data_IF_596535495548
#
_entry.id   IF_596535495548
#
_cell.length_a   1.000
_cell.length_b   1.000
_cell.length_c   1.000
_cell.angle_alpha   90.00
_cell.angle_beta   90.00
_cell.angle_gamma   90.00
#
_symmetry.space_group_name_H-M   'P 1'
#
loop_
_entity.id
_entity.type
_entity.pdbx_description
1 polymer ?
#
# COMPACT_ATOMS: atom_id res chain seq x y z
N UNK A 1 -2.19 -19.42 4.91
CA UNK A 1 -1.03 -18.31 4.92
C UNK A 1 -2.12 -17.15 5.60
N UNK A 2 -1.60 -16.23 6.21
CA UNK A 2 -1.93 -15.42 6.80
C UNK A 2 -1.74 -13.57 5.71
N UNK A 3 -2.72 -13.54 5.48
CA UNK A 3 -2.64 -12.02 4.85
C UNK A 3 -1.97 -11.16 5.48
N UNK A 4 -0.86 -10.10 4.55
CA UNK A 4 0.00 -9.25 5.44
C UNK A 4 -0.45 -8.40 5.60
N UNK A 5 -2.27 -7.87 5.37
CA UNK A 5 -2.97 -7.09 5.63
C UNK A 5 -4.41 -7.19 6.00
N UNK A 6 -4.92 -6.18 6.66
CA UNK A 6 -6.60 -6.65 6.39
C UNK A 6 -7.55 -5.50 6.03
N UNK A 7 -8.68 -5.49 5.57
CA UNK A 7 -9.46 -4.72 5.04
C UNK A 7 -10.30 -4.40 5.57
N UNK A 8 -10.57 -3.57 5.70
CA UNK A 8 -12.43 -2.81 5.96
C UNK A 8 -12.70 -2.44 4.92
N UNK A 9 -14.22 -1.96 4.86
CA UNK A 9 -14.79 -1.97 3.39
C UNK A 9 -15.28 -0.64 3.98
N UNK A 10 -15.30 0.45 3.07
CA UNK A 10 -15.86 1.94 3.73
C UNK A 10 -16.59 2.53 2.44
N UNK A 11 -17.81 2.29 2.08
CA UNK A 11 -18.52 2.43 0.42
C UNK A 11 -17.72 2.35 -0.86
N UNK A 12 -17.17 3.29 -1.18
CA UNK A 12 -16.79 3.43 -2.54
C UNK A 12 -14.88 3.50 -2.33
N UNK A 13 -14.37 3.36 -1.18
CA UNK A 13 -12.96 3.20 -0.83
C UNK A 13 -13.04 2.20 -0.34
N UNK A 14 -11.73 1.58 0.24
CA UNK A 14 -11.33 0.64 1.56
C UNK A 14 -10.22 0.99 2.65
N UNK A 15 -10.24 0.84 3.77
CA UNK A 15 -8.91 0.68 4.53
C UNK A 15 -8.41 -0.45 4.72
N UNK A 16 -6.94 -0.46 4.41
CA UNK A 16 -6.06 -1.15 4.47
C UNK A 16 -4.83 -1.12 5.53
N UNK A 17 -4.93 -2.10 6.39
CA UNK A 17 -3.98 -1.86 7.58
C UNK A 17 -2.92 -2.95 7.74
N UNK A 18 -1.79 -2.54 7.83
CA UNK A 18 -0.18 -3.47 7.44
C UNK A 18 0.05 -3.47 9.21
N UNK A 19 -0.10 -4.16 9.77
CA UNK A 19 0.60 -3.92 11.12
C UNK A 19 1.73 -4.28 11.03
N UNK A 20 2.69 -3.63 12.39
CA UNK A 20 3.70 -3.64 12.36
C UNK A 20 4.61 -4.51 12.49
N UNK A 21 3.83 -5.77 12.94
CA UNK A 21 4.42 -6.84 12.91
C UNK A 21 4.85 -7.65 11.30
N UNK A 22 3.83 -7.44 10.62
CA UNK A 22 4.59 -7.44 8.99
C UNK A 22 6.11 -7.65 8.97
N UNK A 23 6.19 -9.04 8.50
CA UNK A 23 7.75 -9.03 7.90
C UNK A 23 8.03 -8.59 6.18
N UNK A 24 8.67 -8.22 6.03
CA UNK A 24 9.53 -7.87 4.54
C UNK A 24 8.90 -9.10 3.80
N UNK A 25 8.63 -10.43 3.85
CA UNK A 25 8.93 -11.01 3.17
C UNK A 25 7.72 -11.53 3.04
N UNK A 26 6.86 -11.08 3.08
CA UNK A 26 5.01 -10.72 2.89
C UNK A 26 4.86 -9.54 2.12
N UNK A 27 5.98 -8.40 1.76
CA UNK A 27 5.83 -7.59 1.11
C UNK A 27 6.11 -7.52 -0.04
N UNK A 28 5.75 -8.56 -1.06
CA UNK A 28 6.27 -9.04 -2.07
C UNK A 28 5.55 -7.93 -3.43
N UNK A 29 6.33 -7.87 -4.32
CA UNK A 29 6.50 -7.25 -5.77
C UNK A 29 4.94 -8.21 -6.17
N UNK A 30 4.05 -7.28 -6.90
CA UNK A 30 2.95 -7.55 -7.11
C UNK A 30 2.30 -6.69 -8.29
N UNK A 31 0.95 -7.25 -9.00
CA UNK A 31 0.45 -6.36 -9.74
C UNK A 31 -0.98 -6.37 -9.87
N UNK A 32 -2.05 -5.58 -9.74
CA UNK A 32 -3.44 -5.40 -9.83
C UNK A 32 -3.86 -5.26 -11.09
N UNK A 33 -5.18 -5.84 -10.71
CA UNK A 33 -6.15 -5.98 -12.37
C UNK A 33 -6.84 -4.81 -12.41
N UNK A 34 -6.82 -3.25 -11.80
CA UNK A 34 -7.62 -2.62 -11.33
C UNK A 34 -6.38 -1.25 -11.11
N UNK A 35 -6.91 0.04 -11.55
CA UNK A 35 -6.07 1.15 -11.20
C UNK A 35 -6.51 1.59 -10.28
N UNK A 36 -5.42 1.62 -9.16
CA UNK A 36 -5.87 2.44 -7.82
C UNK A 36 -5.36 3.58 -7.21
N UNK A 37 -6.20 4.70 -6.82
CA UNK A 37 -5.69 5.64 -6.10
C UNK A 37 -5.54 5.26 -4.23
N UNK A 38 -4.45 5.70 -3.71
CA UNK A 38 -3.86 5.27 -2.54
C UNK A 38 -3.67 6.12 -1.80
N UNK A 39 -4.27 6.85 -0.95
CA UNK A 39 -3.35 7.82 0.52
C UNK A 39 -3.23 7.34 1.94
N UNK A 40 -2.22 7.72 2.35
CA UNK A 40 -1.73 7.23 3.57
C UNK A 40 -2.40 7.70 4.93
N UNK A 41 -3.20 7.23 5.61
CA UNK A 41 -3.81 7.67 6.75
C UNK A 41 -2.76 7.75 8.35
N UNK A 42 -2.10 6.75 8.06
CA UNK A 42 -1.56 6.78 9.24
C UNK A 42 -0.43 5.93 8.77
N UNK A 43 1.08 5.82 9.45
CA UNK A 43 2.92 5.41 9.04
C UNK A 43 3.91 5.96 8.83
N UNK A 44 4.84 5.87 9.21
CA UNK A 44 5.91 6.38 9.40
C UNK A 44 7.18 5.48 8.56
N UNK A 45 7.79 6.19 7.48
CA UNK A 45 8.93 5.70 7.17
C UNK A 45 8.68 4.22 5.92
N UNK A 46 6.95 4.47 5.78
CA UNK A 46 6.56 2.88 4.38
C UNK A 46 6.89 3.96 3.17
N UNK A 47 7.60 2.96 2.38
CA UNK A 47 7.88 3.61 1.01
C UNK A 47 7.12 2.63 -0.27
N UNK A 48 6.79 3.06 -1.09
CA UNK A 48 6.46 2.58 -2.16
C UNK A 48 7.22 2.50 -3.73
N UNK A 49 7.40 1.39 -3.88
CA UNK A 49 8.30 1.82 -5.16
C UNK A 49 7.31 0.59 -6.53
N UNK A 50 7.43 1.06 -7.45
CA UNK A 50 6.96 0.96 -8.83
C UNK A 50 8.23 0.20 -9.26
N UNK A 51 7.72 -0.46 -10.61
CA UNK A 51 8.97 -1.72 -11.25
C UNK A 51 9.98 -0.03 -11.94
N UNK A 52 10.84 -0.81 -12.33
CA UNK A 52 11.89 -0.21 -12.70
C UNK A 52 11.86 1.49 -12.15
N UNK A 53 11.63 1.67 -10.72
CA UNK A 53 11.94 2.95 -10.25
C UNK A 53 12.23 3.04 -8.81
N UNK A 54 12.82 3.92 -8.29
CA UNK A 54 13.15 4.22 -7.05
C UNK A 54 12.63 4.07 -6.04
N UNK A 55 12.37 3.68 -4.52
CA UNK A 55 11.14 4.00 -3.72
C UNK A 55 10.67 5.58 -3.33
N UNK A 56 9.97 5.31 -3.36
CA UNK A 56 8.89 6.84 -2.89
C UNK A 56 8.73 6.70 -1.61
N UNK A 57 9.02 7.84 -0.57
CA UNK A 57 8.55 7.94 0.22
C UNK A 57 6.79 8.40 0.67
N UNK A 58 5.98 7.36 1.06
CA UNK A 58 4.35 7.50 1.28
C UNK A 58 4.09 8.79 2.52
N UNK A 59 3.64 9.93 1.76
CA UNK A 59 3.85 10.90 3.17
C UNK A 59 1.68 10.79 3.19
N UNK A 60 1.40 11.11 4.29
CA UNK A 60 -0.13 11.13 4.71
C UNK A 60 -0.58 12.31 3.92
N UNK A 61 -1.71 12.06 3.66
CA UNK A 61 -2.09 12.84 3.09
C UNK A 61 -2.27 13.21 1.11
N UNK A 62 -1.14 12.29 1.05
CA UNK A 62 -0.58 12.89 -0.02
C UNK A 62 -1.46 11.42 -1.02
N UNK A 63 -1.72 11.98 -2.67
CA UNK A 63 -1.92 11.07 -3.23
C UNK A 63 -1.74 9.91 -4.03
N UNK A 64 -1.38 8.98 -4.42
CA UNK A 64 -0.57 7.87 -4.81
C UNK A 64 -1.36 7.34 -5.75
N UNK A 65 -1.06 7.21 -7.87
CA UNK A 65 -1.80 6.34 -8.23
C UNK A 65 -0.80 4.72 -8.73
N UNK A 66 -1.70 3.88 -8.53
CA UNK A 66 -0.76 2.91 -8.99
C UNK A 66 -1.72 2.31 -10.26
N UNK A 67 -0.99 2.41 -11.30
CA UNK A 67 -1.92 1.70 -12.82
C UNK A 67 -1.86 0.06 -12.20
N UNK A 68 -2.78 0.08 -13.32
CA UNK A 68 -3.42 -1.15 -13.02
C UNK A 68 -2.00 -2.58 -14.29
N UNK A 69 -1.94 -3.80 -13.58
CA UNK A 69 -0.75 -4.17 -14.14
C UNK A 69 0.30 -3.72 -14.17
N UNK A 70 0.51 -2.59 -13.48
CA UNK A 70 2.04 -2.60 -13.05
C UNK A 70 2.32 -3.01 -11.69
N UNK A 71 3.76 -3.63 -11.93
CA UNK A 71 4.25 -4.15 -10.97
C UNK A 71 4.93 -2.97 -9.70
N UNK A 72 5.25 -3.16 -8.67
CA UNK A 72 4.91 -2.49 -7.33
C UNK A 72 5.17 -3.76 -5.98
N UNK A 73 5.39 -2.75 -4.98
CA UNK A 73 5.67 -3.38 -3.68
C UNK A 73 5.96 -2.06 -2.28
N UNK A 74 5.34 -2.27 -1.46
CA UNK A 74 5.73 -1.84 -0.40
C UNK A 74 6.64 -2.00 0.51
N UNK A 75 7.68 -1.23 1.16
CA UNK A 75 8.51 -0.90 1.96
C UNK A 75 8.61 -1.16 3.05
N UNK A 76 8.44 -1.57 4.17
CA UNK A 76 8.00 -1.38 5.78
C UNK A 76 9.09 -0.57 6.09
N UNK A 77 8.00 0.50 6.94
CA UNK A 77 8.95 1.72 7.72
C UNK A 77 8.28 1.28 9.08
N UNK A 78 8.12 2.29 10.33
CA UNK A 78 7.42 1.90 11.35
C UNK A 78 6.20 2.04 11.58
N UNK A 79 6.19 1.06 12.88
CA UNK A 79 4.59 0.73 13.07
C UNK A 79 3.39 0.67 12.31
N UNK A 80 2.50 1.13 12.33
CA UNK A 80 1.28 0.47 11.53
C UNK A 80 1.00 1.60 10.23
N UNK A 81 0.90 0.84 9.03
CA UNK A 81 0.42 1.56 7.94
C UNK A 81 -1.04 1.15 7.66
N UNK A 82 -1.80 2.64 7.35
CA UNK A 82 -3.44 2.19 7.05
C UNK A 82 -3.04 3.59 6.09
N UNK A 83 -3.73 2.68 4.86
CA UNK A 83 -4.32 3.53 3.50
C UNK A 83 -5.17 3.15 3.27
N UNK A 84 -6.19 4.29 2.68
CA UNK A 84 -7.04 4.40 1.93
C UNK A 84 -6.92 3.68 0.38
N UNK A 85 -7.92 3.03 -0.23
CA UNK A 85 -7.93 2.65 -1.70
C UNK A 85 -8.94 2.84 -2.56
N UNK A 86 -8.89 3.51 -3.50
CA UNK A 86 -10.11 3.21 -4.48
C UNK A 86 -9.66 2.49 -5.90
N UNK A 87 -10.56 1.65 -5.53
CA UNK A 87 -10.20 0.79 -7.45
C UNK A 87 -11.26 1.59 -7.97
N UNK A 88 -10.93 1.40 -9.42
CA UNK A 88 -11.42 2.05 -10.58
C UNK A 88 -11.33 0.57 -11.34
#
# INVERSE_FOLDING_TARGET
MVNPYRDELEGDYKIRTFSEDVSENELIWHRDRNDREITVVEGAGWQLQMDNKLPEDLQKGKLYNINKMEFHRLIKGEGTLKIKIWEK
#
